data_IF_544277609759
#
_entry.id   IF_544277609759
#
_cell.length_a   1.000
_cell.length_b   1.000
_cell.length_c   1.000
_cell.angle_alpha   90.00
_cell.angle_beta   90.00
_cell.angle_gamma   90.00
#
_symmetry.space_group_name_H-M   'P 1'
#
loop_
_entity.id
_entity.type
_entity.pdbx_description
1 polymer ?
#
# COMPACT_ATOMS: atom_id res chain seq x y z
N UNK A 1 8.47 32.04 -21.96
CA UNK A 1 8.80 30.60 -23.15
C UNK A 1 10.28 30.73 -23.52
N UNK A 2 10.49 29.19 -22.86
CA UNK A 2 12.18 29.40 -22.91
C UNK A 2 11.83 27.96 -23.76
N UNK A 3 12.51 28.32 -24.97
CA UNK A 3 12.74 27.10 -25.88
C UNK A 3 13.87 25.86 -25.78
N UNK A 4 13.96 25.34 -25.34
CA UNK A 4 15.16 24.29 -25.27
C UNK A 4 15.40 23.82 -26.60
N UNK A 5 16.66 23.99 -26.65
CA UNK A 5 17.39 23.50 -28.06
C UNK A 5 17.00 22.00 -27.97
N UNK A 6 17.80 21.70 -29.25
CA UNK A 6 17.22 19.08 -29.57
C UNK A 6 18.70 19.32 -28.50
N UNK A 7 19.83 19.84 -28.43
CA UNK A 7 20.79 19.06 -27.29
C UNK A 7 20.29 19.33 -25.71
N UNK A 8 19.25 20.62 -25.08
CA UNK A 8 18.87 20.38 -24.13
C UNK A 8 17.66 19.92 -23.69
N UNK A 9 16.77 19.39 -24.92
CA UNK A 9 15.90 18.45 -25.20
C UNK A 9 16.49 16.68 -24.89
N UNK A 10 17.50 16.64 -25.39
CA UNK A 10 18.47 15.34 -25.39
C UNK A 10 19.22 14.98 -23.66
N UNK A 11 19.25 16.00 -23.63
CA UNK A 11 19.71 16.45 -21.91
C UNK A 11 18.60 16.00 -20.89
N UNK A 12 17.58 16.53 -21.43
CA UNK A 12 16.47 16.74 -20.29
C UNK A 12 15.78 15.34 -20.00
N UNK A 13 15.83 14.55 -21.48
CA UNK A 13 15.67 12.98 -21.73
C UNK A 13 16.69 12.39 -21.25
N UNK A 14 17.74 12.68 -20.92
CA UNK A 14 18.83 11.76 -20.44
C UNK A 14 18.66 11.73 -18.68
N UNK A 15 18.38 12.82 -18.29
CA UNK A 15 18.15 12.99 -16.72
C UNK A 15 16.66 12.20 -16.40
N UNK A 16 15.65 12.46 -17.39
CA UNK A 16 14.44 11.77 -16.85
C UNK A 16 14.63 10.11 -17.10
N UNK A 17 15.18 9.70 -17.91
CA UNK A 17 15.77 7.89 -17.92
C UNK A 17 16.34 7.87 -16.85
N UNK A 18 17.62 8.85 -15.96
CA UNK A 18 17.91 8.51 -14.89
C UNK A 18 17.21 8.30 -14.00
N UNK A 19 16.75 9.58 -13.55
CA UNK A 19 15.71 9.14 -12.93
C UNK A 19 14.91 8.31 -12.22
N UNK A 20 14.16 8.35 -13.94
CA UNK A 20 13.04 6.80 -13.98
C UNK A 20 13.78 5.22 -13.60
N UNK A 21 15.20 5.36 -14.33
CA UNK A 21 16.02 4.04 -13.86
C UNK A 21 16.27 3.80 -12.13
N UNK A 22 16.79 5.32 -11.46
CA UNK A 22 16.87 5.10 -10.26
C UNK A 22 15.70 5.06 -9.44
N UNK A 23 14.74 5.28 -9.76
CA UNK A 23 13.57 5.35 -8.87
C UNK A 23 12.97 3.73 -9.48
N UNK A 24 13.18 2.68 -10.47
CA UNK A 24 13.33 1.44 -10.72
C UNK A 24 14.35 0.63 -9.86
N UNK A 25 15.22 0.73 -10.30
CA UNK A 25 15.91 0.85 -9.19
C UNK A 25 15.99 0.37 -7.77
N UNK A 26 15.71 1.64 -6.58
CA UNK A 26 15.35 2.00 -6.15
C UNK A 26 13.88 1.02 -5.34
N UNK A 27 12.93 1.22 -6.22
CA UNK A 27 12.22 0.10 -5.93
C UNK A 27 12.18 -1.34 -6.08
N UNK A 28 13.16 -1.66 -7.09
CA UNK A 28 13.69 -3.40 -6.81
C UNK A 28 14.60 -3.92 -5.37
N UNK A 29 14.86 -2.69 -5.14
CA UNK A 29 16.35 -2.69 -4.15
C UNK A 29 15.12 -2.88 -2.53
N UNK A 30 14.10 -2.39 -2.45
CA UNK A 30 13.27 -1.57 -1.31
C UNK A 30 11.58 -2.32 -1.09
N UNK A 31 12.01 -3.65 -1.77
CA UNK A 31 10.94 -4.62 -1.72
C UNK A 31 10.17 -4.42 -0.47
N UNK A 32 8.60 -4.08 -0.31
CA UNK A 32 8.43 -3.94 1.15
C UNK A 32 8.24 -5.33 1.22
N UNK A 33 8.64 -5.77 2.76
CA UNK A 33 8.55 -7.57 3.24
C UNK A 33 6.93 -7.13 3.98
N UNK A 34 6.06 -8.24 3.05
CA UNK A 34 4.91 -7.88 3.32
C UNK A 34 4.14 -8.91 4.38
N UNK A 35 5.63 -9.56 5.16
CA UNK A 35 5.39 -10.54 6.32
C UNK A 35 6.00 -9.95 7.24
N UNK A 36 5.77 -9.91 8.52
CA UNK A 36 5.48 -9.16 9.61
C UNK A 36 5.13 -9.80 11.12
N UNK A 37 5.86 -10.11 11.67
CA UNK A 37 6.05 -10.84 12.95
C UNK A 37 5.91 -10.11 14.20
N UNK A 38 5.20 -10.20 14.93
CA UNK A 38 4.77 -9.54 16.13
C UNK A 38 4.30 -10.79 17.02
N UNK A 39 4.17 -10.11 18.46
CA UNK A 39 3.65 -10.70 19.76
C UNK A 39 2.16 -10.28 19.32
N UNK A 40 1.37 -11.06 20.25
CA UNK A 40 -0.15 -11.54 20.10
C UNK A 40 -0.71 -9.79 21.23
N UNK A 41 0.31 -10.03 21.93
CA UNK A 41 -0.16 -8.92 22.69
C UNK A 41 0.55 -7.23 22.26
N UNK A 42 1.75 -7.31 21.13
CA UNK A 42 1.94 -6.31 20.56
C UNK A 42 1.23 -5.89 19.33
N UNK A 43 0.55 -6.88 18.71
CA UNK A 43 -0.74 -6.83 17.49
C UNK A 43 -1.89 -6.35 17.73
N UNK A 44 -2.12 -6.45 19.33
CA UNK A 44 -3.66 -5.77 19.68
C UNK A 44 -3.35 -4.32 19.95
N UNK A 45 -2.27 -3.78 20.26
CA UNK A 45 -1.47 -2.45 20.64
C UNK A 45 -1.53 -1.76 19.14
N UNK A 46 -2.01 -0.17 18.92
CA UNK A 46 -1.31 0.60 18.26
C UNK A 46 -0.09 0.56 17.41
N UNK A 47 0.49 0.58 18.66
CA UNK A 47 2.74 0.73 18.61
C UNK A 47 2.60 -0.75 18.17
N UNK A 48 2.06 -1.87 18.41
CA UNK A 48 3.13 -2.90 17.81
C UNK A 48 1.90 -3.24 16.34
N UNK A 49 1.23 -2.26 15.79
CA UNK A 49 0.50 -2.45 14.46
C UNK A 49 1.97 -1.61 13.71
N UNK A 50 1.55 -0.36 14.17
CA UNK A 50 3.28 0.64 13.74
C UNK A 50 4.13 -0.15 13.38
N UNK A 51 4.61 -0.75 14.32
CA UNK A 51 5.91 -1.62 14.45
C UNK A 51 6.17 -2.55 13.15
N UNK A 52 5.19 -3.19 13.26
CA UNK A 52 4.64 -4.28 11.94
C UNK A 52 4.62 -3.22 10.58
N UNK A 53 3.96 -2.14 10.36
CA UNK A 53 3.72 -1.65 9.32
C UNK A 53 5.00 -0.67 9.00
N UNK A 54 6.09 -0.41 10.12
CA UNK A 54 7.12 0.44 9.45
C UNK A 54 8.35 -1.18 8.99
N UNK A 55 8.19 -2.28 9.46
CA UNK A 55 8.64 -3.50 9.07
C UNK A 55 8.21 -3.90 7.98
N UNK A 56 7.19 -3.41 7.60
CA UNK A 56 6.40 -4.45 5.97
C UNK A 56 6.68 -2.33 4.72
N UNK A 57 7.49 -1.23 5.45
CA UNK A 57 7.97 -0.13 4.78
C UNK A 57 6.56 0.39 4.64
N UNK A 58 5.43 0.39 5.30
CA UNK A 58 3.86 1.14 4.98
C UNK A 58 3.64 2.48 6.16
N UNK A 59 3.48 3.06 5.80
CA UNK A 59 3.08 4.37 6.39
C UNK A 59 1.37 3.94 6.49
N UNK A 60 1.05 4.05 7.99
CA UNK A 60 -0.29 3.77 8.61
C UNK A 60 -0.58 5.28 9.25
N UNK A 61 -1.89 5.62 9.08
CA UNK A 61 -2.93 7.10 9.86
C UNK A 61 -2.65 6.41 11.19
N UNK A 62 -2.71 7.39 12.45
CA UNK A 62 -3.05 6.65 13.81
C UNK A 62 -4.45 6.04 13.78
N UNK A 63 -5.06 6.47 13.16
CA UNK A 63 -6.47 5.97 13.47
C UNK A 63 -6.21 4.87 12.79
N UNK A 64 -5.64 4.48 11.96
CA UNK A 64 -5.93 2.74 11.31
C UNK A 64 -5.21 2.12 12.20
N UNK A 65 -4.00 2.46 12.76
CA UNK A 65 -3.24 1.86 13.51
C UNK A 65 -4.19 1.24 14.98
N UNK A 66 -4.70 2.36 15.68
CA UNK A 66 -5.77 2.10 16.17
C UNK A 66 -6.78 1.10 15.78
N UNK A 67 -7.79 1.30 14.80
CA UNK A 67 -8.96 0.76 13.94
C UNK A 67 -8.13 -1.17 14.12
N UNK A 68 -7.11 -1.00 13.37
CA UNK A 68 -6.45 -2.34 12.96
C UNK A 68 -5.87 -3.43 14.56
N UNK A 69 -5.75 -2.30 15.53
CA UNK A 69 -4.93 -3.05 16.97
C UNK A 69 -6.62 -3.54 17.64
N UNK A 70 -7.25 -2.59 17.47
CA UNK A 70 -9.02 -3.19 17.60
C UNK A 70 -9.74 -4.14 17.13
N UNK A 71 -9.57 -4.28 15.49
CA UNK A 71 -9.50 -5.32 15.17
C UNK A 71 -9.14 -6.33 15.66
N UNK A 72 -7.79 -6.40 15.83
CA UNK A 72 -7.03 -7.95 16.37
C UNK A 72 -7.76 -8.37 17.57
N UNK A 73 -7.35 -7.26 18.25
CA UNK A 73 -8.17 -7.57 19.94
C UNK A 73 -9.32 -8.17 19.59
N UNK A 74 -10.46 -8.28 18.74
CA UNK A 74 -11.52 -8.34 19.04
C UNK A 74 -11.85 -9.55 18.17
N UNK A 75 -10.50 -10.38 17.23
CA UNK A 75 -10.46 -11.56 16.16
C UNK A 75 -9.73 -12.40 17.34
N UNK A 76 -9.01 -11.99 18.05
CA UNK A 76 -8.23 -12.84 19.33
C UNK A 76 -9.39 -14.44 19.93
N UNK A 77 -10.31 -14.17 20.21
CA UNK A 77 -11.29 -14.75 20.68
C UNK A 77 -12.66 -15.35 19.47
N UNK A 78 -12.12 -14.86 18.52
CA UNK A 78 -12.82 -15.42 17.07
C UNK A 78 -11.89 -16.77 16.73
N UNK A 79 -12.25 -17.91 15.91
CA UNK A 79 -11.65 -18.70 15.04
C UNK A 79 -11.12 -17.90 14.34
N UNK A 80 -9.82 -18.41 13.61
CA UNK A 80 -9.18 -17.74 12.51
C UNK A 80 -9.97 -17.68 11.41
N UNK A 81 -10.04 -16.78 10.28
CA UNK A 81 -10.68 -16.94 8.98
C UNK A 81 -9.94 -18.05 8.06
N UNK A 82 -8.56 -18.35 8.37
CA UNK A 82 -7.81 -18.88 8.21
C UNK A 82 -6.80 -19.47 8.92
N UNK A 83 -6.87 -21.07 9.22
CA UNK A 83 -5.88 -21.60 9.60
C UNK A 83 -4.40 -22.01 8.62
N UNK A 84 -3.52 -21.40 8.58
CA UNK A 84 -2.48 -22.26 7.74
C UNK A 84 -1.63 -23.47 8.18
N UNK A 85 -2.21 -23.91 7.86
CA UNK A 85 -1.49 -25.95 8.19
C UNK A 85 -1.01 -25.87 7.00
N UNK A 86 0.41 -25.34 7.43
CA UNK A 86 1.70 -25.92 6.52
C UNK A 86 3.13 -26.05 7.42
N UNK A 87 3.94 -26.96 6.34
CA UNK A 87 5.19 -26.97 6.32
C UNK A 87 6.06 -25.69 6.74
N UNK A 88 6.89 -25.79 7.58
CA UNK A 88 7.91 -24.40 7.79
C UNK A 88 8.17 -23.57 6.22
N UNK A 89 8.88 -24.51 5.46
CA UNK A 89 9.63 -24.03 4.09
C UNK A 89 8.36 -22.60 3.43
N UNK A 90 6.78 -23.71 3.74
CA UNK A 90 6.02 -22.80 2.76
C UNK A 90 5.36 -21.04 3.06
N UNK A 91 5.38 -21.26 4.61
CA UNK A 91 4.68 -20.13 5.67
C UNK A 91 5.23 -18.80 4.55
N UNK A 92 5.91 -18.46 4.50
CA UNK A 92 6.39 -17.41 3.84
C UNK A 92 5.50 -17.23 2.19
N UNK A 93 5.17 -18.20 1.40
CA UNK A 93 4.94 -18.23 0.75
C UNK A 93 2.83 -18.24 0.37
N UNK A 94 2.87 -18.73 1.51
CA UNK A 94 1.14 -19.00 1.95
C UNK A 94 1.17 -17.79 2.26
N UNK A 95 1.59 -17.22 3.33
CA UNK A 95 1.04 -15.40 4.01
C UNK A 95 1.00 -14.73 2.58
N UNK A 96 1.92 -14.76 1.93
CA UNK A 96 1.77 -13.70 0.86
C UNK A 96 0.96 -14.17 0.16
N UNK A 97 0.48 -15.54 -0.19
CA UNK A 97 -0.27 -15.57 -1.28
C UNK A 97 -1.98 -15.19 -0.93
N UNK A 98 -2.05 -15.23 0.32
CA UNK A 98 -3.02 -14.92 1.39
C UNK A 98 -3.51 -13.24 1.69
N UNK A 99 -2.10 -12.60 1.31
CA UNK A 99 -2.02 -11.53 1.16
C UNK A 99 -2.77 -10.69 -0.09
N UNK A 100 -2.12 -11.25 -1.62
CA UNK A 100 -2.00 -10.87 -2.40
C UNK A 100 -3.65 -11.59 -2.79
N UNK A 101 -3.99 -12.37 -2.35
CA UNK A 101 -5.21 -12.97 -2.83
C UNK A 101 -6.56 -12.13 -1.64
N UNK A 102 -6.00 -11.71 -0.58
CA UNK A 102 -7.11 -10.57 -0.13
C UNK A 102 -6.75 -9.42 -0.20
N UNK A 103 -6.00 -9.29 -1.44
CA UNK A 103 -5.50 -7.29 -1.66
C UNK A 103 -4.97 -6.26 -0.45
N UNK A 104 -4.77 -7.43 0.08
CA UNK A 104 -3.75 -6.62 1.62
C UNK A 104 -2.82 -5.73 1.47
N UNK A 105 -2.47 -4.89 2.31
CA UNK A 105 -0.68 -4.48 1.94
C UNK A 105 0.34 -5.41 2.71
N UNK A 106 -0.14 -6.06 4.15
CA UNK A 106 0.68 -6.50 4.80
C UNK A 106 0.07 -7.84 5.99
N UNK A 107 0.45 -8.57 6.17
CA UNK A 107 0.30 -9.34 7.45
C UNK A 107 0.97 -9.34 8.66
N UNK A 108 0.58 -9.91 9.46
CA UNK A 108 0.77 -9.65 11.16
C UNK A 108 0.78 -11.21 11.39
N UNK A 109 1.93 -11.88 11.66
CA UNK A 109 1.53 -13.26 11.68
C UNK A 109 1.51 -13.14 13.25
N UNK A 110 1.10 -14.29 14.19
CA UNK A 110 1.48 -14.31 15.82
C UNK A 110 1.24 -15.81 16.02
N UNK A 111 1.65 -16.23 17.02
CA UNK A 111 1.84 -17.85 17.65
C UNK A 111 0.67 -17.77 18.71
N UNK A 112 -0.53 -18.73 18.37
CA UNK A 112 -1.92 -18.75 19.70
C UNK A 112 -1.18 -19.46 20.91
N UNK A 113 0.08 -20.39 20.13
CA UNK A 113 0.21 -21.39 21.74
C UNK A 113 1.42 -20.58 22.27
N UNK A 114 2.14 -19.43 21.93
CA UNK A 114 3.00 -18.65 22.73
C UNK A 114 2.42 -17.31 22.46
N UNK A 115 1.79 -16.75 23.05
CA UNK A 115 0.86 -15.10 22.55
C UNK A 115 2.02 -14.09 23.07
N UNK A 116 2.41 -14.49 23.91
CA UNK A 116 3.64 -13.48 24.74
C UNK A 116 5.28 -13.52 23.77
N UNK A 117 5.19 -14.59 22.65
CA UNK A 117 6.72 -14.23 21.67
C UNK A 117 5.95 -14.25 20.49
N UNK A 118 7.02 -13.04 19.99
CA UNK A 118 7.14 -12.78 18.78
C UNK A 118 7.37 -13.71 18.34
N UNK A 119 6.95 -14.19 16.65
CA UNK A 119 7.17 -15.32 15.88
C UNK A 119 8.93 -15.12 15.39
N UNK A 120 9.59 -16.12 14.94
CA UNK A 120 10.58 -15.50 14.17
C UNK A 120 10.69 -16.72 13.36
N UNK A 121 9.80 -15.96 12.17
CA UNK A 121 9.56 -16.66 10.80
C UNK A 121 10.72 -17.34 10.00
N UNK A 122 12.27 -17.16 10.87
CA UNK A 122 13.79 -17.63 10.48
C UNK A 122 13.77 -19.10 11.13
N UNK A 123 13.19 -19.03 12.40
CA UNK A 123 13.18 -20.41 13.34
C UNK A 123 12.34 -20.98 12.81
N UNK A 124 11.37 -20.68 12.46
CA UNK A 124 10.02 -21.34 12.03
C UNK A 124 9.92 -22.41 10.89
N UNK A 125 10.90 -21.60 9.88
CA UNK A 125 11.80 -22.18 8.66
C UNK A 125 12.57 -23.27 8.84
N UNK A 126 12.96 -22.91 10.11
CA UNK A 126 14.11 -24.18 10.00
C UNK A 126 13.72 -25.11 10.94
N UNK A 127 12.89 -25.58 11.46
CA UNK A 127 12.10 -26.63 12.26
C UNK A 127 11.85 -28.04 10.78
N UNK A 128 11.58 -28.97 11.22
CA UNK A 128 11.42 -30.34 10.34
C UNK A 128 10.61 -29.86 9.45
N UNK A 129 10.34 -30.50 8.86
CA UNK A 129 9.11 -30.13 7.64
C UNK A 129 7.81 -31.25 8.20
N UNK A 130 8.37 -32.01 8.49
CA UNK A 130 6.93 -32.72 9.14
C UNK A 130 5.97 -32.41 10.40
N UNK A 131 6.94 -30.95 10.94
CA UNK A 131 6.28 -30.60 12.48
C UNK A 131 5.23 -29.53 11.62
N UNK A 132 3.84 -29.78 12.44
CA UNK A 132 2.53 -28.93 11.80
C UNK A 132 2.57 -28.07 12.64
N UNK A 133 2.52 -26.89 12.14
CA UNK A 133 2.81 -25.54 12.93
C UNK A 133 0.87 -24.73 12.94
N UNK A 134 0.34 -24.04 13.74
CA UNK A 134 -0.83 -23.49 13.48
C UNK A 134 -0.25 -22.14 13.49
N UNK A 135 -0.22 -21.36 12.95
CA UNK A 135 -0.25 -19.23 13.17
C UNK A 135 -1.75 -18.80 12.70
N UNK A 136 -1.91 -17.42 13.39
CA UNK A 136 -2.66 -16.83 13.45
C UNK A 136 -2.01 -15.78 12.37
N UNK A 137 -2.47 -15.55 11.27
CA UNK A 137 -2.52 -14.57 10.07
C UNK A 137 -3.92 -13.24 9.96
N UNK A 138 -3.02 -11.91 10.54
CA UNK A 138 -3.80 -11.12 10.49
C UNK A 138 -3.72 -9.92 8.93
N UNK A 139 -4.19 -10.14 8.27
CA UNK A 139 -4.47 -8.86 7.11
C UNK A 139 -4.88 -7.58 6.82
N UNK A 140 -3.70 -6.87 7.37
CA UNK A 140 -4.09 -5.51 7.70
C UNK A 140 -3.85 -4.47 6.26
N UNK A 141 -5.05 -3.52 6.09
CA UNK A 141 -5.11 -3.00 4.97
C UNK A 141 -5.28 -1.12 5.70
N UNK A 142 -4.07 -0.50 4.62
CA UNK A 142 -3.66 0.43 5.03
C UNK A 142 -4.40 1.86 3.91
N UNK A 143 -5.42 1.72 4.05
CA UNK A 143 -6.19 2.45 3.17
C UNK A 143 -6.93 4.20 4.26
N UNK A 144 -6.08 4.96 3.18
CA UNK A 144 -6.20 6.15 3.53
C UNK A 144 -7.74 6.75 3.93
N UNK A 145 -7.78 7.85 5.61
CA UNK A 145 -9.70 7.85 5.23
C UNK A 145 -9.87 8.64 4.42
N UNK A 146 -9.07 10.00 3.68
CA UNK A 146 -9.30 10.74 2.96
C UNK A 146 -8.06 11.02 1.70
N UNK A 147 -8.49 10.82 0.17
CA UNK A 147 -7.82 10.82 -0.24
C UNK A 147 -7.88 11.64 -1.51
N UNK A 148 -6.73 12.74 -1.53
CA UNK A 148 -7.00 14.52 -2.03
C UNK A 148 -6.54 14.02 -3.62
N UNK A 149 -6.66 14.71 -4.86
CA UNK A 149 -5.85 14.55 -5.93
C UNK A 149 -6.24 15.72 -6.59
N UNK A 150 -5.08 15.96 -7.36
CA UNK A 150 -4.93 16.79 -8.62
C UNK A 150 -4.48 16.69 -9.46
N UNK A 151 -5.32 16.19 -11.09
CA UNK A 151 -4.83 16.03 -12.08
C UNK A 151 -4.92 17.32 -12.94
N UNK A 152 -3.67 16.96 -13.81
CA UNK A 152 -3.43 17.90 -14.50
C UNK A 152 -2.72 16.99 -16.35
N UNK A 153 -3.46 17.45 -16.92
CA UNK A 153 -3.45 17.00 -18.51
C UNK A 153 -3.35 18.63 -19.23
N UNK A 154 -1.79 17.36 -19.64
CA UNK A 154 -1.36 18.66 -20.36
C UNK A 154 -1.80 18.68 -21.97
N UNK A 155 -2.03 19.97 -23.01
CA UNK A 155 -2.20 19.41 -24.12
C UNK A 155 -1.12 18.60 -24.83
N UNK A 156 -0.94 17.39 -24.95
CA UNK A 156 0.10 16.26 -25.64
C UNK A 156 0.85 17.11 -27.14
N UNK A 157 0.01 17.33 -27.59
CA UNK A 157 0.15 18.07 -29.32
C UNK A 157 1.10 18.91 -29.05
N UNK A 158 0.94 20.01 -28.26
CA UNK A 158 1.71 20.90 -27.78
C UNK A 158 3.09 20.83 -26.97
N UNK A 159 2.85 19.96 -26.14
CA UNK A 159 4.44 19.42 -25.21
C UNK A 159 5.17 19.14 -26.09
N UNK A 160 4.98 18.63 -26.96
CA UNK A 160 5.97 17.46 -27.59
C UNK A 160 6.57 18.37 -29.02
N UNK A 161 5.92 19.57 -29.02
CA UNK A 161 6.38 20.87 -29.90
C UNK A 161 7.00 21.59 -28.35
N UNK A 162 7.40 21.42 -27.71
CA UNK A 162 8.23 22.36 -26.46
C UNK A 162 7.58 23.42 -26.02
N UNK A 163 6.11 23.43 -26.51
CA UNK A 163 5.16 24.55 -25.89
C UNK A 163 4.49 23.66 -24.64
N UNK A 164 4.34 24.24 -23.29
CA UNK A 164 3.68 24.08 -22.26
C UNK A 164 2.49 24.59 -22.26
N UNK A 165 1.04 23.88 -22.80
CA UNK A 165 -0.06 24.23 -22.39
C UNK A 165 -1.14 23.40 -21.62
N UNK A 166 -1.76 23.75 -20.88
CA UNK A 166 -2.59 23.11 -19.90
C UNK A 166 -4.26 22.80 -21.17
N UNK A 167 -4.31 21.91 -20.94
CA UNK A 167 -5.99 21.27 -21.59
C UNK A 167 -6.63 20.92 -20.27
N UNK A 168 -6.60 20.41 -18.92
CA UNK A 168 -7.64 19.92 -17.80
C UNK A 168 -6.70 20.39 -16.93
N UNK A 169 -7.07 20.84 -15.56
CA UNK A 169 -6.84 20.47 -14.24
C UNK A 169 -8.08 19.99 -13.30
N UNK A 170 -8.25 19.00 -12.90
CA UNK A 170 -8.99 18.94 -11.69
C UNK A 170 -8.71 18.77 -10.16
N UNK A 171 -9.68 18.78 -9.56
CA UNK A 171 -8.55 19.04 -8.20
C UNK A 171 -10.08 17.82 -7.61
N UNK A 172 -9.56 16.65 -6.87
CA UNK A 172 -10.71 15.68 -6.24
C UNK A 172 -10.15 15.85 -4.89
N UNK A 173 -11.64 15.13 -3.98
CA UNK A 173 -11.80 15.03 -2.61
C UNK A 173 -12.82 14.07 -3.11
N UNK A 174 -11.71 12.63 -1.81
CA UNK A 174 -12.74 11.32 -2.01
C UNK A 174 -12.31 10.83 -0.26
N UNK A 175 -13.11 10.15 0.15
CA UNK A 175 -13.97 9.57 1.40
C UNK A 175 -13.90 8.08 1.80
N UNK A 176 -13.38 7.62 2.45
CA UNK A 176 -13.46 5.97 2.53
C UNK A 176 -14.99 6.17 3.44
N UNK A 177 -15.80 4.99 2.45
CA UNK A 177 -17.44 4.80 2.28
C UNK A 177 -17.38 3.11 3.18
N UNK A 178 -16.31 2.26 3.04
CA UNK A 178 -16.26 0.87 3.63
C UNK A 178 -15.31 0.71 4.07
N UNK A 179 -14.85 -0.53 4.65
CA UNK A 179 -13.65 -1.03 5.24
C UNK A 179 -12.65 -1.68 4.32
N UNK A 180 -13.10 -2.01 3.31
CA UNK A 180 -12.50 -2.71 2.22
C UNK A 180 -11.52 -1.54 1.22
N UNK A 181 -11.93 -0.43 1.28
CA UNK A 181 -11.37 0.70 0.63
C UNK A 181 -11.97 1.54 -0.53
N UNK A 182 -12.95 1.15 -0.76
CA UNK A 182 -14.10 1.85 -1.50
C UNK A 182 -14.24 3.97 -1.04
N UNK A 183 -14.30 4.65 -1.93
CA UNK A 183 -14.06 6.14 -1.87
C UNK A 183 -15.19 6.54 -2.58
N UNK A 184 -15.76 7.45 -1.76
CA UNK A 184 -16.92 8.20 -2.73
C UNK A 184 -16.49 9.59 -2.44
N UNK A 185 -16.40 10.35 -3.51
CA UNK A 185 -15.89 11.64 -3.50
C UNK A 185 -16.33 12.51 -4.70
N UNK A 186 -16.02 13.94 -4.53
CA UNK A 186 -16.67 15.30 -5.44
C UNK A 186 -15.03 15.36 -6.53
N UNK A 187 -15.17 15.52 -7.81
CA UNK A 187 -14.29 16.59 -8.64
C UNK A 187 -14.64 17.84 -8.81
N UNK A 188 -14.42 18.80 -9.21
CA UNK A 188 -14.10 19.83 -9.75
C UNK A 188 -12.86 20.39 -10.49
N UNK A 189 -13.12 21.29 -11.84
CA UNK A 189 -12.34 21.15 -12.50
C UNK A 189 -12.47 22.10 -13.45
N UNK A 190 -11.57 22.67 -14.18
CA UNK A 190 -11.36 23.76 -15.56
C UNK A 190 -11.18 22.90 -16.86
N UNK A 191 -11.75 22.80 -17.92
CA UNK A 191 -11.45 22.09 -19.35
C UNK A 191 -11.38 23.36 -20.31
N UNK A 192 -9.59 23.75 -20.16
CA UNK A 192 -9.08 25.35 -20.86
C UNK A 192 -8.79 24.67 -22.66
N UNK A 193 -9.45 23.16 -22.64
CA UNK A 193 -9.46 23.22 -24.31
C UNK A 193 -11.15 23.62 -24.57
N UNK A 194 -11.90 23.36 -23.97
CA UNK A 194 -13.22 23.66 -24.52
C UNK A 194 -13.89 24.88 -23.53
N UNK A 195 -13.30 25.40 -22.30
CA UNK A 195 -13.29 26.59 -22.15
C UNK A 195 -14.76 26.86 -21.43
N UNK A 196 -14.83 25.30 -20.42
CA UNK A 196 -15.98 25.33 -19.23
C UNK A 196 -15.32 24.86 -18.06
N UNK A 197 -16.15 25.28 -17.20
CA UNK A 197 -16.03 24.33 -15.63
C UNK A 197 -16.57 22.94 -15.98
N UNK A 198 -16.15 21.81 -14.86
CA UNK A 198 -16.12 19.99 -14.65
C UNK A 198 -16.59 20.10 -13.37
N UNK A 199 -17.75 19.65 -13.55
CA UNK A 199 -18.51 19.29 -11.68
C UNK A 199 -19.07 17.64 -11.64
N UNK A 200 -17.90 16.64 -10.84
CA UNK A 200 -18.42 15.23 -10.79
C UNK A 200 -18.69 14.28 -9.50
N UNK A 201 -18.63 13.09 -9.49
CA UNK A 201 -18.68 12.60 -8.55
C UNK A 201 -17.52 11.34 -8.83
N UNK A 202 -17.07 11.09 -7.58
CA UNK A 202 -15.78 10.30 -8.22
C UNK A 202 -15.96 8.94 -7.13
N UNK A 203 -15.75 8.17 -7.44
CA UNK A 203 -15.90 6.65 -7.05
C UNK A 203 -14.96 5.74 -7.31
N UNK A 204 -14.27 5.03 -6.42
CA UNK A 204 -12.93 4.71 -6.30
C UNK A 204 -13.01 3.13 -5.85
N UNK A 205 -12.37 2.29 -6.12
CA UNK A 205 -12.46 0.98 -5.58
C UNK A 205 -10.78 0.14 -5.30
#
# INVERSE_FOLDING_TARGET
>A
MFSLTKRQAAILLGVVLLCVGGWMLYQHYNQPEPVTAESQQQAETPAGVELAAQNAHITMLQSQLQEAANQIAELKNKPPDTIVKTVPVEIEKVVIKEVEKRGANFAIVTDPAQPDKQVNLQEVTSLPAETPITLNQYNVFAYKKVIRGVNVYPDWSKAVQGKFKLDEVTADVSRRITKDGKYLGVVAGYDFRHDYGKAGLRYSF
#
